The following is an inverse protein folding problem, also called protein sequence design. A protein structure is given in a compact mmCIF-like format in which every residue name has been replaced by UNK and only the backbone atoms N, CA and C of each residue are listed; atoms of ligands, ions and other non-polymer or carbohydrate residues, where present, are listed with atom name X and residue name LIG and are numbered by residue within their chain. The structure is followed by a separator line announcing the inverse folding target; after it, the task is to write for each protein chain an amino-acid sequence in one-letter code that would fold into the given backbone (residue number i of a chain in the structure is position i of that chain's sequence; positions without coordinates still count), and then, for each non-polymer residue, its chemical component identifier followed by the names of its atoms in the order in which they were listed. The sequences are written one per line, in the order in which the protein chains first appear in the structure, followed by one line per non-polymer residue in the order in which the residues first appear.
data_IF_686308113464
#
_entry.id   IF_686308113464
#
_cell.length_a   1.000
_cell.length_b   1.000
_cell.length_c   1.000
_cell.angle_alpha   90.00
_cell.angle_beta   90.00
_cell.angle_gamma   90.00
#
_symmetry.space_group_name_H-M   'P 1'
#
loop_
_entity.id
_entity.type
_entity.pdbx_description
1 polymer ?
#
# COMPACT_ATOMS: atom_id res chain seq x y z
N UNK A 1 -26.37 -11.63 -4.36
CA UNK A 1 -25.20 -10.56 -4.56
C UNK A 1 -23.99 -11.80 -3.43
N UNK A 2 -22.94 -11.89 -3.94
CA UNK A 2 -22.31 -12.85 -3.04
C UNK A 2 -22.04 -12.38 -1.47
N UNK A 3 -21.58 -13.17 -0.26
CA UNK A 3 -21.66 -12.62 0.87
C UNK A 3 -20.66 -11.70 0.98
N UNK A 4 -19.68 -12.25 -0.16
CA UNK A 4 -18.20 -11.39 0.37
C UNK A 4 -18.50 -9.79 -0.54
N UNK A 5 -19.51 -9.95 -1.28
CA UNK A 5 -19.63 -8.41 -1.92
C UNK A 5 -20.71 -7.74 -0.78
N UNK A 6 -21.38 -8.21 -0.10
CA UNK A 6 -22.11 -7.69 0.85
C UNK A 6 -21.05 -7.22 2.02
N UNK A 7 -21.08 -8.04 2.89
CA UNK A 7 -19.57 -7.47 4.46
C UNK A 7 -18.78 -6.45 3.06
N UNK A 8 -18.39 -6.49 2.12
CA UNK A 8 -17.51 -5.35 1.70
C UNK A 8 -18.27 -4.21 1.55
N UNK A 9 -19.24 -4.34 1.37
CA UNK A 9 -20.16 -2.78 0.90
C UNK A 9 -20.35 -2.29 2.64
N UNK A 10 -20.41 -3.07 3.76
CA UNK A 10 -20.98 -2.88 4.84
C UNK A 10 -19.06 -1.99 5.16
N UNK A 11 -18.37 -2.86 5.11
CA UNK A 11 -16.87 -2.03 5.98
C UNK A 11 -17.01 -0.88 5.12
N UNK A 12 -17.57 -0.49 3.49
CA UNK A 12 -16.76 0.53 2.82
C UNK A 12 -18.06 2.04 3.19
N UNK A 13 -19.08 1.14 3.87
CA UNK A 13 -20.22 2.52 4.49
C UNK A 13 -19.92 2.72 5.82
N UNK A 14 -19.21 1.78 6.94
CA UNK A 14 -18.98 2.29 8.07
C UNK A 14 -17.54 3.09 7.94
N UNK A 15 -17.16 4.38 8.45
CA UNK A 15 -16.26 4.86 8.67
C UNK A 15 -14.74 4.13 9.56
N UNK A 16 -15.38 3.48 10.85
CA UNK A 16 -14.78 3.10 11.50
C UNK A 16 -13.82 1.55 11.38
N UNK A 17 -15.04 0.80 10.62
CA UNK A 17 -14.23 -0.34 10.06
C UNK A 17 -13.62 -0.28 8.66
N UNK A 18 -14.26 0.85 8.00
CA UNK A 18 -13.01 0.99 6.92
C UNK A 18 -11.48 1.07 7.59
N UNK A 19 -11.61 1.80 8.30
CA UNK A 19 -10.32 2.27 9.36
C UNK A 19 -9.19 1.25 9.48
N UNK A 20 -10.17 0.47 10.39
CA UNK A 20 -9.57 -1.08 11.06
C UNK A 20 -8.79 -1.83 9.69
N UNK A 21 -9.90 -1.97 8.51
CA UNK A 21 -9.71 -2.74 7.44
C UNK A 21 -8.44 -2.32 6.24
N UNK A 22 -8.45 -1.06 5.97
CA UNK A 22 -7.31 -0.15 6.04
C UNK A 22 -6.24 -0.53 6.55
N UNK A 23 -6.29 -0.31 7.85
CA UNK A 23 -4.60 -0.49 9.05
C UNK A 23 -4.44 -1.90 8.63
N UNK A 24 -5.33 -2.68 8.65
CA UNK A 24 -5.05 -4.58 8.66
C UNK A 24 -5.00 -4.63 7.15
N UNK A 25 -4.91 -3.77 6.41
CA UNK A 25 -4.71 -3.87 4.85
C UNK A 25 -2.90 -3.66 4.79
N UNK A 26 -2.66 -2.90 5.33
CA UNK A 26 -1.26 -1.65 5.09
C UNK A 26 -0.26 -2.95 6.37
N UNK A 27 -0.78 -3.25 7.87
CA UNK A 27 -0.26 -4.33 8.17
C UNK A 27 0.64 -5.97 7.63
N UNK A 28 -0.66 -5.91 6.73
CA UNK A 28 -0.78 -7.33 5.70
C UNK A 28 0.43 -7.34 4.89
N UNK A 29 -0.04 -5.95 4.10
CA UNK A 29 0.83 -5.69 2.92
C UNK A 29 2.75 -5.67 3.17
N UNK A 30 2.96 -4.79 4.28
CA UNK A 30 4.04 -4.51 4.82
C UNK A 30 4.74 -5.68 5.34
N UNK A 31 3.82 -6.63 5.83
CA UNK A 31 4.88 -8.02 6.60
C UNK A 31 4.81 -8.72 4.98
N UNK A 32 4.23 -8.81 4.33
CA UNK A 32 4.26 -9.32 3.06
C UNK A 32 5.44 -8.88 2.32
N UNK A 33 5.08 -7.81 2.39
CA UNK A 33 6.61 -7.06 1.40
C UNK A 33 8.04 -7.40 1.94
N UNK A 34 8.41 -7.54 3.32
CA UNK A 34 9.47 -7.89 4.46
C UNK A 34 9.80 -9.36 3.61
N UNK A 35 8.72 -9.96 3.39
CA UNK A 35 9.03 -11.58 2.34
C UNK A 35 9.49 -11.87 0.81
N UNK A 36 8.67 -10.91 -0.16
CA UNK A 36 8.70 -10.81 -1.11
C UNK A 36 7.98 -9.45 -1.70
N UNK A 37 8.60 -8.69 -2.23
CA UNK A 37 8.18 -7.63 -2.91
C UNK A 37 7.06 -7.57 -3.91
N UNK A 38 5.86 -8.77 -4.17
CA UNK A 38 5.04 -8.93 -4.64
C UNK A 38 3.92 -8.67 -3.09
N UNK A 39 4.07 -8.15 -1.98
CA UNK A 39 3.82 -7.43 -0.98
C UNK A 39 3.15 -6.58 -1.33
N UNK A 40 4.08 -5.37 -1.98
CA UNK A 40 3.48 -4.50 -2.50
C UNK A 40 2.32 -4.44 -3.09
N UNK A 41 1.72 -4.79 -4.26
CA UNK A 41 0.48 -5.46 -4.84
C UNK A 41 -0.47 -6.10 -4.50
N UNK A 42 0.22 -7.09 -3.21
CA UNK A 42 -0.97 -7.46 -2.55
C UNK A 42 -1.55 -6.54 -1.01
N UNK A 43 -0.60 -5.56 -0.75
CA UNK A 43 -0.87 -4.25 -0.03
C UNK A 43 -2.06 -3.03 -0.93
N UNK A 44 -1.57 -3.19 -1.78
CA UNK A 44 -2.09 -2.07 -2.75
C UNK A 44 -3.33 -2.61 -2.97
N UNK A 45 -3.58 -4.15 -3.38
CA UNK A 45 -5.12 -4.40 -3.13
C UNK A 45 -5.44 -4.68 -2.20
N UNK A 46 -5.40 -4.88 -0.55
CA UNK A 46 -5.59 -5.10 0.21
C UNK A 46 -7.18 -3.01 0.81
N UNK A 47 -5.69 -2.61 0.72
CA UNK A 47 -6.29 -1.20 0.64
C UNK A 47 -7.08 -0.61 -0.11
N UNK A 48 -6.96 -1.10 -1.94
CA UNK A 48 -8.21 -0.70 -3.10
C UNK A 48 -9.35 -1.39 -2.42
N UNK A 49 -9.16 -2.42 -2.22
CA UNK A 49 -10.42 -3.35 -1.83
C UNK A 49 -11.63 -2.51 -0.67
N UNK A 50 -10.84 -2.68 0.40
CA UNK A 50 -11.71 -1.47 1.22
C UNK A 50 -11.93 0.27 0.94
N UNK A 51 -11.47 0.20 0.04
CA UNK A 51 -11.88 1.89 -0.18
C UNK A 51 -13.08 2.15 -1.07
N UNK A 52 -13.67 3.26 -0.26
CA UNK A 52 -15.02 3.94 -0.98
C UNK A 52 -15.04 3.49 -2.17
N UNK A 53 -14.35 3.90 -3.35
CA UNK A 53 -14.35 4.40 -4.78
C UNK A 53 -12.66 4.18 -5.01
N UNK A 54 -12.82 4.11 -6.70
CA UNK A 54 -11.93 3.80 -7.31
C UNK A 54 -10.34 4.70 -7.36
N UNK A 55 -11.27 5.98 -7.28
CA UNK A 55 -10.15 7.15 -6.55
C UNK A 55 -9.25 6.95 -5.40
N UNK A 56 -10.22 7.12 -4.27
CA UNK A 56 -9.99 6.80 -3.52
C UNK A 56 -8.79 5.18 -2.89
N UNK A 57 -9.61 4.34 -3.79
CA UNK A 57 -8.53 3.15 -3.73
C UNK A 57 -7.16 3.34 -4.30
N UNK A 58 -7.04 3.83 -5.58
CA UNK A 58 -5.80 3.88 -5.98
C UNK A 58 -4.73 5.04 -4.90
N UNK A 59 -5.00 6.14 -4.55
CA UNK A 59 -4.83 7.38 -3.40
C UNK A 59 -4.68 6.33 -2.44
N UNK A 60 -4.85 5.22 -1.73
CA UNK A 60 -4.64 4.56 -0.91
C UNK A 60 -3.72 3.94 -1.05
N UNK A 61 -3.11 2.97 -2.31
CA UNK A 61 -2.44 2.33 -2.75
C UNK A 61 -1.01 3.02 -2.77
N UNK A 62 -1.26 4.45 -3.31
CA UNK A 62 -0.33 5.37 -3.57
C UNK A 62 0.76 5.96 -2.80
N UNK A 63 -0.95 5.90 -1.08
CA UNK A 63 -0.09 6.33 0.23
C UNK A 63 0.31 5.14 1.09
N UNK A 64 -0.20 4.06 0.74
CA UNK A 64 0.70 2.79 1.18
C UNK A 64 2.26 2.34 0.57
N UNK A 65 2.36 2.69 -0.49
CA UNK A 65 3.90 2.59 -1.02
C UNK A 65 4.81 3.61 -0.58
N UNK A 66 4.02 4.62 -0.88
CA UNK A 66 4.98 5.92 0.07
C UNK A 66 4.99 5.66 1.57
N UNK A 67 4.54 5.52 2.31
CA UNK A 67 4.72 4.58 3.62
C UNK A 67 5.61 3.34 3.40
N UNK A 68 5.16 2.47 3.00
CA UNK A 68 6.23 1.53 2.97
C UNK A 68 7.85 2.22 2.27
N UNK A 69 7.83 2.67 1.62
CA UNK A 69 8.98 3.82 1.23
C UNK A 69 9.41 4.58 2.33
N UNK A 70 8.70 5.56 3.16
CA UNK A 70 9.18 5.98 3.91
C UNK A 70 9.92 5.28 5.33
N UNK A 71 9.03 3.83 5.58
CA UNK A 71 9.60 3.54 6.47
C UNK A 71 11.34 2.71 6.47
N UNK A 72 10.97 2.11 4.76
CA UNK A 72 12.48 2.10 4.24
C UNK A 72 13.78 2.92 4.75
N UNK A 73 13.23 4.13 3.98
CA UNK A 73 14.19 5.50 4.78
C UNK A 73 14.50 5.79 5.99
N UNK A 74 12.95 5.80 6.68
CA UNK A 74 13.43 5.80 7.94
C UNK A 74 14.66 4.76 8.27
N UNK A 75 14.36 2.97 8.57
CA UNK A 75 15.34 2.26 8.43
C UNK A 75 17.21 2.80 8.44
N UNK A 76 16.89 3.28 7.07
CA UNK A 76 18.10 3.33 6.84
C UNK A 76 18.86 5.00 7.20
N UNK A 77 17.88 5.68 7.54
CA UNK A 77 18.25 7.20 8.14
C UNK A 77 18.47 6.63 9.72
N UNK A 78 17.87 5.55 10.60
CA UNK A 78 18.18 5.24 11.61
C UNK A 78 19.65 4.58 11.54
N UNK A 79 20.43 3.74 10.53
CA UNK A 79 21.78 3.68 10.66
C UNK A 79 22.78 4.46 10.28
N UNK A 80 22.37 5.57 9.53
CA UNK A 80 23.48 6.81 9.09
C UNK A 80 23.79 6.46 7.91
N UNK A 81 22.65 5.72 7.01
CA UNK A 81 22.91 5.98 5.58
C UNK A 81 22.78 7.05 4.75
N UNK A 82 21.39 7.95 5.11
CA UNK A 82 20.61 8.60 4.51
C UNK A 82 21.51 9.04 3.47
N UNK A 83 22.49 10.10 3.47
CA UNK A 83 23.29 11.25 2.67
C UNK A 83 24.05 10.06 1.50
N UNK A 84 24.06 8.48 1.98
CA UNK A 84 24.85 7.87 1.09
C UNK A 84 23.72 7.47 0.23
N UNK A 85 22.43 6.91 0.65
CA UNK A 85 21.26 6.36 -0.13
C UNK A 85 20.87 7.81 -0.97
N UNK A 86 20.60 9.06 -0.51
CA UNK A 86 20.23 10.01 -1.53
C UNK A 86 21.36 9.80 -2.60
N UNK A 87 22.75 9.30 -2.40
CA UNK A 87 23.86 9.78 -3.56
C UNK A 87 23.48 8.76 -4.42
N UNK A 88 22.71 7.92 -4.22
CA UNK A 88 22.76 6.28 -5.55
C UNK A 88 21.68 6.77 -6.51
N UNK A 89 21.38 7.89 -7.05
CA UNK A 89 20.92 8.47 -8.22
C UNK A 89 19.81 7.49 -8.93
N UNK A 90 20.09 6.65 -9.87
CA UNK A 90 18.92 5.99 -10.64
C UNK A 90 17.93 4.91 -9.60
N UNK A 91 19.13 4.80 -8.61
CA UNK A 91 18.54 3.28 -7.71
C UNK A 91 17.63 4.07 -6.29
N UNK A 92 18.07 5.55 -6.32
CA UNK A 92 17.07 5.91 -5.19
C UNK A 92 15.62 5.95 -5.99
N UNK A 93 15.26 6.26 -7.34
CA UNK A 93 14.31 6.56 -8.29
C UNK A 93 13.76 5.05 -8.29
N UNK A 94 14.62 3.88 -8.31
CA UNK A 94 13.83 2.78 -8.24
C UNK A 94 13.68 1.95 -6.70
N UNK A 95 13.90 2.46 -5.52
CA UNK A 95 13.40 2.50 -4.23
C UNK A 95 12.13 3.12 -4.27
N UNK A 96 11.87 4.45 -4.61
CA UNK A 96 10.45 5.18 -4.88
C UNK A 96 9.38 4.38 -5.79
N UNK A 97 10.40 3.63 -6.79
CA UNK A 97 9.13 3.52 -8.16
C UNK A 97 8.43 2.13 -7.66
N UNK A 98 9.18 1.05 -7.50
CA UNK A 98 8.87 0.19 -6.99
C UNK A 98 7.59 -0.11 -5.96
N UNK A 99 7.49 0.49 -4.78
CA UNK A 99 6.80 0.18 -4.11
C UNK A 99 5.45 1.04 -4.16
N UNK A 100 5.65 2.22 -4.72
CA UNK A 100 4.47 3.32 -5.38
C UNK A 100 3.82 2.83 -6.21
N UNK A 101 4.92 2.24 -6.91
CA UNK A 101 4.04 1.86 -8.85
C UNK A 101 3.04 0.16 -8.15
N UNK A 102 4.10 -0.88 -7.73
CA UNK A 102 2.90 -1.89 -7.71
C UNK A 102 2.10 -1.76 -6.45
N UNK A 103 2.12 -1.17 -5.52
CA UNK A 103 0.77 -0.53 -4.99
C UNK A 103 -0.11 0.04 -5.33
N UNK A 104 -0.02 1.16 -6.49
CA UNK A 104 -0.45 1.55 -7.31
C UNK A 104 -1.77 0.39 -8.22
N UNK A 105 -0.43 -0.10 -8.66
CA UNK A 105 -1.64 -1.40 -9.39
C UNK A 105 -2.09 -2.38 -8.93
N UNK A 106 -1.48 -2.88 -7.92
CA UNK A 106 -2.53 -3.56 -6.62
C UNK A 106 -4.01 -3.13 -6.52
N UNK A 107 -3.67 -1.66 -6.11
CA UNK A 107 -5.12 -0.89 -5.60
C UNK A 107 -6.08 -0.67 -6.68
N UNK A 108 -5.73 -0.75 -8.04
CA UNK A 108 -6.90 -0.88 -9.46
C UNK A 108 -7.79 -1.84 -9.23
N UNK A 109 -7.33 -3.22 -8.69
CA UNK A 109 -8.75 -4.19 -8.80
C UNK A 109 -9.76 -3.16 -7.68
N UNK A 110 -9.67 -2.15 -7.17
CA UNK A 110 -11.42 -1.75 -6.90
C UNK A 110 -12.27 -0.86 -7.96
N UNK A 111 -11.52 -1.05 -9.15
CA UNK A 111 -11.77 -0.52 -10.72
C UNK A 111 -12.88 -1.44 -11.49
N UNK A 112 -12.37 -2.99 -10.44
CA UNK A 112 -12.94 -3.96 -11.07
C UNK A 112 -13.99 -4.46 -10.37
N UNK A 113 -14.03 -4.37 -8.81
CA UNK A 113 -15.16 -5.14 -7.50
C UNK A 113 -15.55 -4.07 -7.19
#
# INVERSE_FOLDING_TARGET
MSVARAWLTEIRTNRRERWFALAAGVAVGLAAAQVHWYGFVLGGALVGVVSKDAKRGLLAGISFGVLAWAFFAGLVAANGGLLKYAGMGRLLYLSVGIPVGLSALGSLVRGVV
#
